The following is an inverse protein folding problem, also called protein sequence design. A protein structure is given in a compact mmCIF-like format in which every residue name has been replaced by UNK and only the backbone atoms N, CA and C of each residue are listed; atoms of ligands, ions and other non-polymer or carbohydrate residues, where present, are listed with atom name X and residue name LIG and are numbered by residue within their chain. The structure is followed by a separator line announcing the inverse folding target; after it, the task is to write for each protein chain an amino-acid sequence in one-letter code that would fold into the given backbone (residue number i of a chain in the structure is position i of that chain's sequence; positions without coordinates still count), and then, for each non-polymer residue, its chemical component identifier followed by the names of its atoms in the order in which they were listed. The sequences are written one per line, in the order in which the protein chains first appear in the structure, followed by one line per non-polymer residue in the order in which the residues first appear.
data_IF_783569367276
#
_entry.id   IF_783569367276
#
_cell.length_a   1.000
_cell.length_b   1.000
_cell.length_c   1.000
_cell.angle_alpha   90.00
_cell.angle_beta   90.00
_cell.angle_gamma   90.00
#
_symmetry.space_group_name_H-M   'P 1'
#
loop_
_entity.id
_entity.type
_entity.pdbx_description
1 polymer ?
#
# COMPACT_ATOMS: atom_id res chain seq x y z
N UNK A 1 -11.21 14.02 9.37
CA UNK A 1 -10.60 13.84 7.74
C UNK A 1 -11.39 14.73 7.22
N UNK A 2 -10.67 15.86 6.60
CA UNK A 2 -11.66 16.62 5.10
C UNK A 2 -12.10 15.12 4.54
N UNK A 3 -13.52 15.84 4.12
CA UNK A 3 -14.59 15.04 2.54
C UNK A 3 -13.40 15.14 1.28
N UNK A 4 -13.40 14.30 0.67
CA UNK A 4 -12.95 13.86 -0.63
C UNK A 4 -13.01 14.88 -1.76
N UNK A 5 -13.81 16.28 -1.77
CA UNK A 5 -13.72 17.16 -2.24
C UNK A 5 -13.55 18.57 -1.62
N UNK A 6 -12.50 18.90 -0.39
CA UNK A 6 -11.77 19.92 0.05
C UNK A 6 -10.38 19.55 -0.71
N UNK A 7 -10.12 20.70 -0.66
CA UNK A 7 -8.77 21.35 -0.93
C UNK A 7 -7.45 20.66 -0.46
N UNK A 8 -7.68 20.48 1.05
CA UNK A 8 -6.78 20.12 1.85
C UNK A 8 -6.43 18.89 1.87
N UNK A 9 -7.55 18.06 0.82
CA UNK A 9 -7.29 16.20 1.07
C UNK A 9 -5.94 16.14 0.42
N UNK A 10 -5.08 15.64 0.90
CA UNK A 10 -4.28 14.63 0.45
C UNK A 10 -3.79 13.12 0.61
N UNK A 11 -4.81 12.55 0.53
CA UNK A 11 -5.82 10.93 0.59
C UNK A 11 -5.67 10.56 1.97
N UNK A 12 -6.03 9.18 1.83
CA UNK A 12 -5.95 8.75 3.29
C UNK A 12 -5.11 9.03 3.75
N UNK A 13 -5.92 9.68 5.41
CA UNK A 13 -4.70 9.19 6.66
C UNK A 13 -4.74 8.08 7.05
N UNK A 14 -3.63 7.23 7.02
CA UNK A 14 -3.25 6.59 7.64
C UNK A 14 -3.67 5.89 9.31
N UNK A 15 -3.71 6.85 9.96
CA UNK A 15 -3.72 6.95 11.53
C UNK A 15 -5.35 7.06 11.53
N UNK A 16 -6.45 7.54 10.82
CA UNK A 16 -7.48 7.65 10.65
C UNK A 16 -8.26 6.23 10.28
N UNK A 17 -7.29 5.78 9.27
CA UNK A 17 -7.94 4.15 8.53
C UNK A 17 -7.36 3.09 9.69
N UNK A 18 -6.34 3.37 10.07
CA UNK A 18 -5.85 2.27 11.11
C UNK A 18 -7.17 1.94 12.47
N UNK A 19 -6.93 3.63 12.67
CA UNK A 19 -8.17 3.44 13.95
C UNK A 19 -9.39 3.15 13.97
N UNK A 20 -9.85 3.18 12.34
CA UNK A 20 -11.26 3.02 12.54
C UNK A 20 -11.45 1.28 11.89
N UNK A 21 -10.49 0.95 11.24
CA UNK A 21 -10.09 -0.56 10.96
C UNK A 21 -10.09 -1.70 12.81
N UNK A 22 -9.06 -1.03 13.25
CA UNK A 22 -8.88 -1.49 14.56
C UNK A 22 -10.03 -1.31 15.48
N UNK A 23 -10.85 -0.19 15.57
CA UNK A 23 -12.38 -0.24 15.93
C UNK A 23 -13.37 -1.20 15.56
N UNK A 24 -13.52 -1.26 13.92
CA UNK A 24 -14.19 -2.21 13.40
C UNK A 24 -14.08 -3.53 13.79
N UNK A 25 -12.63 -4.23 13.53
CA UNK A 25 -12.53 -5.35 14.38
C UNK A 25 -12.86 -5.51 15.70
N UNK A 26 -12.77 -4.78 16.77
CA UNK A 26 -13.61 -4.86 17.75
C UNK A 26 -14.87 -5.11 17.85
N UNK A 27 -15.43 -4.58 16.75
CA UNK A 27 -16.91 -4.62 16.48
C UNK A 27 -17.45 -5.86 15.29
N UNK A 28 -16.59 -6.50 14.88
CA UNK A 28 -16.71 -7.71 14.16
C UNK A 28 -16.58 -8.63 15.23
N UNK A 29 -15.75 -8.74 16.23
CA UNK A 29 -15.60 -9.32 17.83
C UNK A 29 -16.73 -9.70 18.55
N UNK A 30 -17.21 -8.48 18.44
CA UNK A 30 -18.16 -7.89 19.55
C UNK A 30 -19.96 -8.30 19.17
N UNK A 31 -19.82 -8.01 18.24
CA UNK A 31 -21.81 -7.82 17.61
C UNK A 31 -20.92 -8.01 15.90
N UNK A 32 -21.06 -9.05 15.50
CA UNK A 32 -21.27 -9.28 14.20
C UNK A 32 -22.21 -9.43 13.48
N UNK A 33 -21.86 -8.34 12.21
CA UNK A 33 -23.66 -8.68 11.53
C UNK A 33 -23.32 -10.25 10.45
N UNK A 34 -24.29 -10.12 9.57
CA UNK A 34 -24.18 -11.64 8.41
C UNK A 34 -23.06 -11.13 7.88
N UNK A 35 -23.07 -10.02 7.00
CA UNK A 35 -21.64 -9.89 6.59
C UNK A 35 -20.80 -9.52 7.04
N UNK A 36 -20.22 -9.33 8.27
CA UNK A 36 -18.81 -9.80 8.74
C UNK A 36 -19.05 -11.13 9.16
N UNK A 37 -19.61 -12.02 9.38
CA UNK A 37 -19.86 -13.53 9.25
C UNK A 37 -19.38 -14.30 7.98
N UNK A 38 -19.79 -13.80 6.94
CA UNK A 38 -19.18 -13.78 5.62
C UNK A 38 -17.91 -13.64 4.96
N UNK A 39 -17.32 -12.04 5.73
CA UNK A 39 -16.25 -11.85 5.15
C UNK A 39 -15.12 -12.22 6.16
N UNK A 40 -15.21 -12.68 7.46
CA UNK A 40 -14.48 -12.90 8.51
C UNK A 40 -14.61 -14.30 9.19
N UNK A 41 -15.24 -15.51 8.77
CA UNK A 41 -15.81 -16.27 9.62
C UNK A 41 -14.81 -17.17 10.74
N UNK A 42 -13.30 -16.18 11.33
CA UNK A 42 -12.82 -17.05 11.96
C UNK A 42 -12.32 -15.67 12.87
N UNK A 43 -13.10 -14.80 12.92
CA UNK A 43 -12.87 -13.69 13.99
C UNK A 43 -14.48 -13.14 14.07
N UNK A 44 -15.31 -13.62 13.78
CA UNK A 44 -17.10 -12.71 13.87
C UNK A 44 -17.42 -13.87 14.91
N UNK A 45 -17.62 -12.98 16.22
CA UNK A 45 -17.55 -13.68 17.94
C UNK A 45 -16.76 -13.79 18.46
N UNK A 46 -15.26 -13.89 17.98
CA UNK A 46 -14.08 -14.29 18.81
C UNK A 46 -14.15 -13.38 19.67
N UNK A 47 -12.89 -13.52 20.33
CA UNK A 47 -12.53 -12.57 21.43
C UNK A 47 -11.30 -10.99 21.10
N UNK A 48 -12.24 -10.10 21.44
CA UNK A 48 -11.71 -8.93 20.57
C UNK A 48 -10.18 -8.63 20.47
N UNK A 49 -9.80 -8.87 21.99
CA UNK A 49 -8.41 -8.73 22.25
C UNK A 49 -7.27 -9.44 21.66
N UNK A 50 -7.37 -11.30 21.63
CA UNK A 50 -6.60 -11.72 21.34
C UNK A 50 -6.37 -11.94 19.52
N UNK A 51 -8.10 -11.34 18.72
CA UNK A 51 -7.96 -10.69 17.41
C UNK A 51 -6.85 -9.57 16.92
N UNK A 52 -7.26 -8.16 18.10
CA UNK A 52 -6.43 -7.52 17.96
C UNK A 52 -5.20 -7.83 18.00
N UNK A 53 -4.57 -8.25 19.01
CA UNK A 53 -3.09 -8.43 19.56
C UNK A 53 -2.29 -9.12 18.76
N UNK A 54 -2.82 -10.45 17.64
CA UNK A 54 -2.92 -11.16 16.68
C UNK A 54 -2.86 -9.98 15.46
N UNK A 55 -3.76 -9.60 15.02
CA UNK A 55 -3.52 -8.54 14.22
C UNK A 55 -2.52 -7.83 13.87
N UNK A 56 -2.02 -7.02 15.15
CA UNK A 56 -1.11 -6.16 15.42
C UNK A 56 0.32 -6.62 15.50
N UNK A 57 0.70 -8.21 15.95
CA UNK A 57 1.72 -8.79 15.92
C UNK A 57 2.26 -9.21 14.28
N UNK A 58 1.59 -9.73 13.72
CA UNK A 58 1.80 -10.84 12.55
C UNK A 58 1.38 -10.18 11.07
N UNK A 59 0.79 -8.97 11.19
CA UNK A 59 0.16 -8.41 10.15
C UNK A 59 1.22 -6.72 9.79
N UNK A 60 1.53 -6.75 8.44
CA UNK A 60 1.93 -5.10 7.74
C UNK A 60 0.96 -4.60 7.51
N UNK A 61 1.18 -3.33 7.07
CA UNK A 61 -0.02 -2.14 6.78
C UNK A 61 -0.57 -2.87 5.80
N UNK A 62 0.31 -3.15 4.83
CA UNK A 62 -0.33 -3.59 3.21
C UNK A 62 -1.66 -4.81 3.60
N UNK A 63 -1.15 -6.09 4.33
CA UNK A 63 -1.39 -7.41 4.80
C UNK A 63 -2.52 -7.07 6.01
N UNK A 64 -2.49 -5.70 6.37
CA UNK A 64 -3.42 -5.87 7.74
C UNK A 64 -5.00 -5.39 6.89
N UNK A 65 -5.04 -3.94 5.93
CA UNK A 65 -5.63 -3.63 4.90
C UNK A 65 -6.16 -4.72 4.10
N UNK A 66 -4.92 -5.63 3.23
CA UNK A 66 -5.70 -6.80 2.38
C UNK A 66 -6.64 -7.74 3.26
N UNK A 67 -6.12 -8.11 4.94
CA UNK A 67 -7.14 -9.08 5.69
C UNK A 67 -8.30 -8.85 6.35
N UNK A 68 -8.13 -7.34 6.74
CA UNK A 68 -8.87 -6.82 7.69
C UNK A 68 -9.92 -5.96 7.56
N UNK A 69 -9.84 -5.53 5.91
CA UNK A 69 -10.61 -3.78 5.75
C UNK A 69 -11.98 -4.27 5.53
N UNK A 70 -12.93 -4.04 6.43
CA UNK A 70 -14.89 -4.56 6.20
C UNK A 70 -14.82 -3.74 4.76
N UNK A 71 -16.24 -4.67 4.25
CA UNK A 71 -17.03 -3.64 3.31
C UNK A 71 -18.14 -2.67 3.84
N UNK A 72 -18.54 -2.60 4.96
CA UNK A 72 -18.90 -1.81 5.86
C UNK A 72 -18.08 -0.60 6.07
N UNK A 73 -16.40 -0.80 6.79
CA UNK A 73 -15.95 0.39 6.50
C UNK A 73 -15.85 1.40 5.20
N UNK A 74 -15.81 0.16 4.00
CA UNK A 74 -15.51 0.55 2.52
C UNK A 74 -16.69 2.04 2.74
N UNK A 75 -18.03 1.31 2.84
CA UNK A 75 -18.82 1.90 2.49
C UNK A 75 -18.85 3.20 3.23
N UNK A 76 -18.84 3.32 4.85
CA UNK A 76 -18.26 4.63 5.49
C UNK A 76 -17.40 5.28 5.33
N UNK A 77 -16.29 4.90 4.51
CA UNK A 77 -14.70 5.80 4.55
C UNK A 77 -15.28 5.95 2.69
N UNK A 78 -16.60 5.67 2.48
CA UNK A 78 -16.69 5.94 0.62
C UNK A 78 -15.60 5.94 -0.30
N UNK A 79 -14.94 4.15 0.03
CA UNK A 79 -13.68 3.62 -0.82
C UNK A 79 -14.38 3.21 -2.24
N UNK A 80 -13.60 3.89 -3.01
CA UNK A 80 -14.26 3.47 -4.49
C UNK A 80 -12.19 3.24 -5.39
N UNK A 81 -12.47 2.27 -6.31
CA UNK A 81 -11.56 1.87 -6.75
C UNK A 81 -11.29 2.29 -8.39
N UNK A 82 -10.36 2.91 -8.76
CA UNK A 82 -10.69 3.23 -10.46
C UNK A 82 -9.46 2.52 -10.88
N UNK A 83 -10.49 1.77 -11.96
CA UNK A 83 -10.10 0.91 -13.26
C UNK A 83 -9.30 1.50 -14.42
N UNK A 84 -7.82 2.32 -14.26
CA UNK A 84 -7.63 3.02 -15.11
C UNK A 84 -6.85 1.92 -15.83
N UNK A 85 -7.46 1.38 -16.93
CA UNK A 85 -6.97 0.72 -17.90
C UNK A 85 -6.83 1.65 -19.23
N UNK A 86 -5.25 1.63 -19.50
CA UNK A 86 -4.88 2.52 -20.33
C UNK A 86 -5.57 1.92 -21.95
N UNK A 87 -6.06 0.63 -22.04
CA UNK A 87 -7.06 0.44 -22.93
C UNK A 87 -8.07 1.09 -23.41
N UNK A 88 -8.77 0.94 -22.05
CA UNK A 88 -10.44 2.05 -22.17
C UNK A 88 -10.25 3.41 -22.05
N UNK A 89 -11.05 4.21 -23.29
CA UNK A 89 -11.05 5.20 -23.23
C UNK A 89 -11.87 6.03 -22.12
N UNK A 90 -12.61 5.50 -21.27
CA UNK A 90 -13.79 5.78 -20.04
C UNK A 90 -13.32 5.18 -18.91
N UNK A 91 -13.09 6.38 -17.80
CA UNK A 91 -12.95 5.94 -16.61
C UNK A 91 -14.25 4.90 -16.15
N UNK A 92 -14.01 3.94 -15.95
CA UNK A 92 -14.92 2.96 -15.39
C UNK A 92 -15.19 3.12 -13.77
N UNK A 93 -16.03 3.72 -13.23
CA UNK A 93 -16.38 3.24 -11.59
C UNK A 93 -17.17 1.79 -11.43
N UNK A 94 -16.05 1.26 -11.90
CA UNK A 94 -16.68 -0.13 -11.60
C UNK A 94 -17.06 -0.87 -10.61
N UNK A 95 -16.37 -0.19 -9.27
CA UNK A 95 -17.57 -0.60 -8.08
C UNK A 95 -18.64 -0.49 -8.01
N UNK A 96 -19.85 -1.01 -8.74
CA UNK A 96 -21.19 -1.09 -7.96
C UNK A 96 -20.42 -1.57 -6.59
N UNK A 97 -21.88 -1.38 -5.77
CA UNK A 97 -21.22 -1.98 -3.85
C UNK A 97 -21.60 -3.48 -3.91
N UNK A 98 -20.83 -4.22 -4.50
CA UNK A 98 -21.04 -5.81 -4.21
C UNK A 98 -19.92 -6.15 -3.98
N UNK A 99 -19.56 -7.59 -3.58
CA UNK A 99 -18.56 -8.34 -3.04
C UNK A 99 -17.36 -8.40 -4.05
N UNK A 100 -17.28 -8.65 -5.47
CA UNK A 100 -16.41 -8.47 -6.01
C UNK A 100 -15.75 -7.00 -6.19
N UNK A 101 -16.73 -5.95 -6.18
CA UNK A 101 -16.20 -4.72 -5.52
C UNK A 101 -15.41 -4.26 -5.09
N UNK A 102 -15.92 -4.60 -3.81
CA UNK A 102 -15.52 -4.58 -2.38
C UNK A 102 -13.76 -4.93 -2.57
N UNK A 103 -13.73 -6.45 -3.03
CA UNK A 103 -12.42 -7.36 -3.08
C UNK A 103 -11.54 -6.34 -3.91
N UNK A 104 -11.86 -5.81 -5.22
CA UNK A 104 -11.17 -5.29 -5.60
C UNK A 104 -10.62 -3.68 -5.29
N UNK A 105 -11.77 -3.09 -4.37
CA UNK A 105 -11.34 -2.16 -3.59
C UNK A 105 -10.20 -2.47 -2.24
N UNK A 106 -10.29 -3.36 -1.59
CA UNK A 106 -9.24 -3.70 -0.76
C UNK A 106 -7.74 -4.10 -1.26
N UNK A 107 -7.83 -5.03 -2.43
CA UNK A 107 -6.46 -5.11 -3.11
C UNK A 107 -6.25 -3.97 -3.30
N UNK A 108 -6.76 -3.29 -4.70
CA UNK A 108 -5.86 -1.99 -4.55
C UNK A 108 -5.82 -1.14 -3.57
N UNK A 109 -6.53 -0.71 -2.50
CA UNK A 109 -5.63 0.14 -1.10
C UNK A 109 -4.48 -0.54 -0.97
N UNK A 110 -4.74 -2.05 -0.62
CA UNK A 110 -3.74 -2.80 0.39
C UNK A 110 -2.50 -2.58 -0.56
N UNK A 111 -2.21 -2.81 -2.09
CA UNK A 111 -1.36 -2.35 -3.16
C UNK A 111 -0.57 -0.68 -2.98
N UNK A 112 -1.55 0.14 -2.80
CA UNK A 112 -0.84 1.43 -2.53
C UNK A 112 -0.23 1.37 -0.93
N UNK A 113 -0.53 0.75 -0.15
CA UNK A 113 0.28 0.90 1.52
C UNK A 113 1.64 -0.03 1.21
N UNK A 114 1.55 -1.07 -0.44
CA UNK A 114 2.87 -1.99 -0.05
C UNK A 114 4.08 -0.96 -0.27
N UNK A 115 5.28 -0.53 1.28
CA UNK A 115 6.48 -0.06 1.23
C UNK A 115 6.68 -0.83 -0.39
N UNK A 116 7.43 -1.68 -0.58
CA UNK A 116 7.84 -2.19 -2.06
C UNK A 116 7.23 -1.87 -3.14
N UNK A 117 6.29 -0.91 -3.45
CA UNK A 117 5.78 -0.04 -4.55
C UNK A 117 6.16 1.26 -4.48
N UNK A 118 6.11 1.85 -3.10
CA UNK A 118 6.46 3.27 -2.88
C UNK A 118 8.07 3.62 -3.24
N UNK A 119 8.90 2.71 -2.73
CA UNK A 119 10.16 2.78 -2.50
C UNK A 119 10.47 2.07 -3.39
N UNK A 120 11.68 2.80 -4.27
CA UNK A 120 12.53 2.59 -5.80
C UNK A 120 12.84 1.79 -5.54
N UNK A 121 12.74 0.19 -6.25
CA UNK A 121 14.06 -0.90 -6.09
C UNK A 121 15.11 -0.80 -6.57
N UNK A 122 16.20 -0.15 -6.03
CA UNK A 122 17.61 0.21 -6.32
C UNK A 122 18.87 -0.53 -5.31
N UNK A 123 19.34 -1.95 -6.07
CA UNK A 123 19.89 -2.94 -5.73
C UNK A 123 21.61 -2.53 -6.04
N UNK A 124 22.42 -2.91 -5.07
CA UNK A 124 24.21 -2.96 -5.42
C UNK A 124 24.09 -3.88 -6.42
N UNK A 125 24.68 -3.90 -7.98
CA UNK A 125 24.48 -4.78 -8.70
C UNK A 125 25.95 -5.67 -8.90
N UNK A 126 26.60 -4.80 -9.36
CA UNK A 126 28.24 -4.88 -9.06
C UNK A 126 28.96 -3.72 -8.52
N UNK A 127 30.43 -4.16 -7.91
CA UNK A 127 31.78 -3.26 -7.49
C UNK A 127 32.60 -4.05 -8.57
N UNK A 128 33.74 -2.67 -9.15
CA UNK A 128 34.39 -2.69 -10.04
C UNK A 128 35.87 -2.66 -9.03
N UNK A 129 36.36 -3.90 -8.45
CA UNK A 129 37.02 -4.20 -7.33
C UNK A 129 38.64 -4.17 -8.28
N UNK A 130 38.92 -3.96 -9.73
CA UNK A 130 39.52 -4.45 -10.18
C UNK A 130 40.22 -3.77 -11.15
N UNK A 131 39.21 -2.44 -11.39
CA UNK A 131 39.79 -0.94 -11.90
C UNK A 131 39.12 -0.16 -11.04
N UNK A 132 38.50 1.08 -11.29
CA UNK A 132 38.80 2.33 -10.77
C UNK A 132 37.33 1.98 -9.76
N UNK A 133 37.06 0.93 -8.76
CA UNK A 133 36.29 0.81 -7.88
C UNK A 133 34.61 1.28 -7.82
N UNK A 134 34.59 1.22 -9.14
CA UNK A 134 32.75 2.26 -9.23
C UNK A 134 31.73 0.99 -8.48
N UNK A 135 30.88 1.53 -7.93
CA UNK A 135 29.75 0.86 -7.64
C UNK A 135 28.28 1.17 -9.31
N UNK A 136 27.88 0.21 -9.55
CA UNK A 136 26.61 0.09 -10.38
C UNK A 136 25.52 -0.56 -9.66
N UNK A 137 24.88 0.55 -9.16
CA UNK A 137 23.40 0.39 -8.89
C UNK A 137 22.45 -0.29 -9.83
N UNK A 138 21.59 -0.59 -9.47
CA UNK A 138 20.68 -1.04 -10.99
C UNK A 138 18.88 -0.82 -10.07
N UNK A 139 18.35 -0.10 -10.62
CA UNK A 139 16.67 0.61 -10.57
C UNK A 139 16.36 -0.16 -11.02
N UNK A 140 15.03 -1.26 -10.90
CA UNK A 140 14.38 -2.32 -11.34
C UNK A 140 13.02 -1.18 -11.34
N UNK A 141 12.24 -0.88 -12.37
CA UNK A 141 10.91 -0.62 -12.62
C UNK A 141 9.96 -0.96 -12.28
N UNK A 142 9.56 -0.39 -11.48
CA UNK A 142 8.31 -1.21 -10.71
C UNK A 142 6.25 -0.28 -11.70
N UNK A 143 6.12 -1.05 -12.65
CA UNK A 143 5.16 -0.17 -13.73
C UNK A 143 5.55 0.45 -14.15
N UNK A 144 6.25 0.69 -14.97
CA UNK A 144 7.22 1.78 -16.02
C UNK A 144 7.52 3.32 -15.52
N UNK A 145 7.26 3.12 -13.66
CA UNK A 145 7.65 3.97 -12.94
C UNK A 145 8.75 4.94 -13.08
N UNK A 146 9.37 5.65 -13.90
CA UNK A 146 10.88 6.69 -13.91
C UNK A 146 10.93 7.07 -12.05
N UNK A 147 12.32 7.27 -11.77
CA UNK A 147 12.83 7.87 -11.04
C UNK A 147 12.43 9.53 -11.05
N UNK A 148 12.35 10.31 -10.45
CA UNK A 148 12.25 11.94 -9.91
C UNK A 148 13.41 12.22 -10.57
N UNK A 149 13.38 13.83 -11.16
CA UNK A 149 14.64 13.75 -11.48
C UNK A 149 16.04 14.25 -10.32
N UNK A 150 15.17 14.13 -9.35
CA UNK A 150 15.99 14.63 -7.73
C UNK A 150 17.40 13.69 -7.29
N UNK A 151 16.87 12.52 -8.35
CA UNK A 151 17.53 11.03 -8.01
C UNK A 151 19.19 11.18 -8.30
N UNK A 152 19.63 12.33 -9.11
CA UNK A 152 20.53 12.14 -9.40
C UNK A 152 21.43 13.29 -8.26
N UNK A 153 20.81 14.26 -7.59
CA UNK A 153 21.41 14.69 -6.34
C UNK A 153 21.74 13.67 -5.26
N UNK A 154 20.93 13.02 -5.16
CA UNK A 154 20.97 11.92 -4.09
C UNK A 154 22.13 10.53 -4.54
N UNK A 155 22.51 10.71 -5.71
CA UNK A 155 23.46 9.82 -5.89
C UNK A 155 24.65 10.32 -5.97
N UNK A 156 24.88 11.72 -5.73
CA UNK A 156 26.34 12.41 -5.29
C UNK A 156 26.62 12.01 -3.54
N UNK A 157 25.53 11.60 -2.96
CA UNK A 157 25.54 11.33 -1.39
C UNK A 157 26.34 9.93 -1.22
N UNK A 158 25.40 9.16 -2.38
CA UNK A 158 25.76 8.03 -2.37
C UNK A 158 27.52 7.67 -2.68
N UNK A 159 27.92 8.68 -3.82
CA UNK A 159 29.21 8.54 -4.66
C UNK A 159 30.29 9.16 -3.09
N UNK A 160 29.88 10.10 -2.34
CA UNK A 160 30.84 10.63 -1.38
C UNK A 160 30.57 9.25 -0.24
N UNK A 161 29.82 8.87 0.23
CA UNK A 161 29.85 7.53 0.96
C UNK A 161 30.87 6.57 0.37
N UNK A 162 30.74 6.16 -0.59
CA UNK A 162 31.66 5.16 -1.69
C UNK A 162 32.97 5.88 -1.56
N UNK A 163 32.99 6.85 -1.95
CA UNK A 163 34.42 7.42 -2.04
C UNK A 163 34.89 7.21 -3.70
N UNK A 164 34.10 6.35 -4.70
CA UNK A 164 34.56 6.28 -5.95
C UNK A 164 33.23 6.81 -6.80
N UNK A 165 33.31 6.64 -7.90
CA UNK A 165 32.42 6.70 -9.04
C UNK A 165 30.82 5.82 -8.64
N UNK A 166 30.03 6.54 -9.11
CA UNK A 166 28.93 5.36 -9.09
C UNK A 166 27.91 5.54 -10.00
N UNK A 167 27.13 4.51 -10.65
CA UNK A 167 26.73 4.42 -11.82
C UNK A 167 25.36 3.85 -11.66
N UNK A 168 24.00 4.47 -12.09
CA UNK A 168 22.63 4.14 -11.66
C UNK A 168 22.31 3.89 -13.81
N UNK A 169 21.79 2.96 -13.14
CA UNK A 169 21.15 1.91 -14.37
C UNK A 169 19.66 1.71 -13.98
N UNK A 170 18.64 2.06 -15.32
CA UNK A 170 17.14 1.44 -14.77
C UNK A 170 16.57 0.97 -15.70
N UNK A 171 16.37 -0.32 -15.29
CA UNK A 171 15.70 -1.31 -16.06
C UNK A 171 14.51 -2.14 -16.19
#
# INVERSE_FOLDING_TARGET
QPPVGHKAYSGINPYALGFAMYTDIERICRKPTDEDRAWFPDIAGSDWLTTLDHAMRNFKDESFIGQYLSPKLMRELRLFAIVDDERQNELEVAAIHDDAGYRAVRESLSRQYDLGSREPNIQVWNVNLRGDRSLTLRHFQHRDRPLHATAQEVLKHVARLWGFGVQLESV
#
